data_IF_602884993086
#
_entry.id   IF_602884993086
#
_cell.length_a   1.000
_cell.length_b   1.000
_cell.length_c   1.000
_cell.angle_alpha   90.00
_cell.angle_beta   90.00
_cell.angle_gamma   90.00
#
_symmetry.space_group_name_H-M   'P 1'
#
loop_
_entity.id
_entity.type
_entity.pdbx_description
1 polymer ?
#
# COMPACT_ATOMS: atom_id res chain seq x y z
N UNK A 1 10.29 3.98 27.79
CA UNK A 1 11.14 4.55 26.55
C UNK A 1 12.47 3.33 26.28
N UNK A 2 12.15 3.00 24.85
CA UNK A 2 12.55 1.14 24.68
C UNK A 2 13.61 1.94 23.89
N UNK A 3 14.80 1.92 24.27
CA UNK A 3 16.10 2.20 23.48
C UNK A 3 16.01 1.32 21.70
N UNK A 4 16.00 2.71 20.53
CA UNK A 4 16.44 2.15 19.34
C UNK A 4 17.39 1.17 19.27
N UNK A 5 18.63 1.47 20.34
CA UNK A 5 19.59 0.58 19.82
C UNK A 5 19.62 -0.85 19.71
N UNK A 6 18.42 -1.51 20.04
CA UNK A 6 18.53 -3.18 20.05
C UNK A 6 17.87 -3.88 19.26
N UNK A 7 17.39 -2.96 17.94
CA UNK A 7 16.73 -3.76 16.95
C UNK A 7 17.65 -3.50 15.29
N UNK A 8 18.80 -3.14 15.72
CA UNK A 8 19.62 -2.65 14.39
C UNK A 8 20.80 -3.96 13.96
N UNK A 9 20.85 -5.12 14.53
CA UNK A 9 22.01 -5.67 14.51
C UNK A 9 21.85 -7.05 13.55
N UNK A 10 20.39 -6.83 12.68
CA UNK A 10 20.15 -7.93 11.25
C UNK A 10 19.78 -7.58 10.05
N UNK A 11 19.98 -6.25 9.97
CA UNK A 11 19.61 -5.60 8.55
C UNK A 11 20.16 -4.10 8.35
N UNK A 12 20.62 -3.84 7.24
CA UNK A 12 21.63 -2.70 6.55
C UNK A 12 20.43 -1.48 6.74
N UNK A 13 21.37 -0.41 7.43
CA UNK A 13 20.42 0.84 8.10
C UNK A 13 19.79 1.06 6.11
N UNK A 14 19.53 0.63 5.18
CA UNK A 14 18.98 1.09 3.79
C UNK A 14 17.49 0.15 3.72
N UNK A 15 17.90 -1.40 4.03
CA UNK A 15 16.77 -1.91 4.93
C UNK A 15 15.76 -1.86 5.73
N UNK A 16 16.53 -1.48 7.15
CA UNK A 16 16.02 -1.01 7.81
C UNK A 16 14.66 0.38 8.09
N UNK A 17 15.38 1.28 6.94
CA UNK A 17 14.45 2.49 6.58
C UNK A 17 13.79 1.92 5.77
N UNK A 18 13.73 1.15 5.03
CA UNK A 18 12.59 0.85 3.71
C UNK A 18 11.16 0.01 4.08
N UNK A 19 11.98 -1.12 5.61
CA UNK A 19 10.67 -1.81 6.34
C UNK A 19 10.10 -0.64 7.39
N UNK A 20 11.19 0.18 7.46
CA UNK A 20 10.22 1.21 8.90
C UNK A 20 8.77 2.03 7.98
N UNK A 21 9.56 2.36 6.76
CA UNK A 21 8.85 3.27 5.83
C UNK A 21 7.07 2.23 5.61
N UNK A 22 7.62 0.93 4.90
CA UNK A 22 6.38 0.31 4.72
C UNK A 22 5.78 -0.19 5.99
N UNK A 23 6.08 -0.29 6.95
CA UNK A 23 5.61 -0.33 8.12
C UNK A 23 4.07 0.52 8.80
N UNK A 24 5.05 2.04 8.61
CA UNK A 24 4.16 3.10 8.83
C UNK A 24 3.20 3.21 7.55
N UNK A 25 3.38 2.80 6.70
CA UNK A 25 2.54 2.92 5.49
C UNK A 25 2.63 4.10 4.71
N UNK A 26 3.95 4.57 4.13
CA UNK A 26 4.31 5.10 3.18
C UNK A 26 4.86 4.78 1.66
N UNK A 27 4.54 5.04 0.84
CA UNK A 27 4.45 4.50 -0.46
C UNK A 27 6.15 4.44 -0.86
N UNK A 28 6.85 3.57 -1.57
CA UNK A 28 7.95 4.00 -1.83
C UNK A 28 8.28 4.24 -3.32
N UNK A 29 9.19 4.74 -3.73
CA UNK A 29 9.69 4.77 -5.06
C UNK A 29 9.99 3.49 -5.71
N UNK A 30 9.79 2.98 -7.28
CA UNK A 30 10.37 1.96 -7.57
C UNK A 30 9.88 0.64 -6.87
N UNK A 31 8.47 0.74 -5.81
CA UNK A 31 7.37 -0.24 -5.39
C UNK A 31 6.74 0.36 -5.54
N UNK A 32 6.00 0.85 -4.67
CA UNK A 32 4.14 1.45 -4.97
C UNK A 32 4.18 2.83 -5.79
N UNK A 33 4.90 3.44 -5.74
CA UNK A 33 4.63 4.78 -6.84
C UNK A 33 5.60 4.24 -8.26
N UNK A 34 5.66 3.88 -8.84
CA UNK A 34 5.46 3.61 -10.33
C UNK A 34 4.37 3.76 -11.39
N UNK A 35 4.83 4.05 -13.11
CA UNK A 35 3.87 4.76 -13.82
C UNK A 35 2.45 3.20 -13.92
N UNK A 36 2.79 2.38 -13.26
CA UNK A 36 1.39 1.59 -13.00
C UNK A 36 0.36 2.10 -12.26
N UNK A 37 0.62 2.89 -11.24
CA UNK A 37 -0.16 2.76 -10.12
C UNK A 37 -0.07 4.54 -10.37
N UNK A 38 -1.61 5.56 -10.47
CA UNK A 38 -1.74 7.17 -10.24
C UNK A 38 -1.58 7.46 -8.79
N UNK A 39 -1.38 7.84 -8.40
CA UNK A 39 -1.10 8.87 -6.95
C UNK A 39 -2.24 8.80 -5.81
N UNK A 40 -3.20 8.81 -6.79
CA UNK A 40 -4.63 8.57 -6.05
C UNK A 40 -4.66 7.03 -5.39
N UNK A 41 -4.32 6.17 -6.26
CA UNK A 41 -4.74 4.73 -6.34
C UNK A 41 -3.24 4.26 -4.95
N UNK A 42 -2.52 5.09 -4.82
CA UNK A 42 -1.51 4.92 -3.59
C UNK A 42 -2.35 5.68 -2.52
N UNK A 43 -3.16 6.38 -2.66
CA UNK A 43 -3.87 6.78 -1.42
C UNK A 43 -3.76 8.56 -1.02
N UNK A 44 -2.71 8.81 -2.30
CA UNK A 44 -1.90 10.14 -1.39
C UNK A 44 -2.46 11.36 -1.83
N UNK A 45 -4.08 11.33 -1.32
CA UNK A 45 -4.55 12.52 -1.58
C UNK A 45 -4.07 13.87 -1.33
N UNK A 46 -3.52 13.83 -0.31
CA UNK A 46 -2.91 15.44 0.21
C UNK A 46 -1.31 15.68 -0.16
N UNK A 47 -0.61 14.71 -0.80
CA UNK A 47 0.17 15.04 -1.51
C UNK A 47 -0.18 15.56 -2.99
N UNK A 48 -1.79 15.59 -3.32
CA UNK A 48 -2.34 16.36 -4.78
C UNK A 48 -3.14 17.67 -4.30
N UNK A 49 -2.99 18.55 -5.10
CA UNK A 49 -3.87 19.96 -4.91
C UNK A 49 -4.96 20.22 -6.42
N UNK A 50 -6.39 19.80 -5.94
CA UNK A 50 -6.70 19.66 -7.02
C UNK A 50 -7.33 21.80 -7.40
N UNK A 51 -7.01 22.91 -6.08
CA UNK A 51 -7.11 24.11 -6.51
C UNK A 51 -5.68 24.70 -6.59
N UNK A 52 -5.00 24.34 -7.05
CA UNK A 52 -3.35 24.53 -7.09
C UNK A 52 -3.23 25.16 -8.41
N UNK A 53 -3.01 26.07 -9.15
CA UNK A 53 -2.11 26.08 -10.53
C UNK A 53 -1.84 25.31 -11.43
N UNK A 54 -2.05 25.69 -12.86
CA UNK A 54 -1.57 24.45 -13.72
C UNK A 54 -0.20 23.76 -13.26
N UNK A 55 -0.55 22.88 -12.58
CA UNK A 55 0.61 21.30 -12.40
C UNK A 55 0.83 20.36 -13.60
N UNK A 56 2.08 19.46 -13.98
CA UNK A 56 2.17 18.80 -14.11
C UNK A 56 0.84 17.65 -13.98
N UNK A 57 0.40 17.41 -14.70
CA UNK A 57 -0.57 15.84 -15.18
C UNK A 57 -1.80 16.26 -13.80
N UNK A 58 -2.49 17.17 -13.71
CA UNK A 58 -3.12 17.99 -13.24
C UNK A 58 -4.70 17.53 -13.82
N UNK A 59 -4.53 18.00 -15.13
CA UNK A 59 -5.83 17.38 -16.24
C UNK A 59 -6.26 15.93 -15.51
N UNK A 60 -5.32 15.17 -15.38
CA UNK A 60 -5.37 13.29 -15.30
C UNK A 60 -5.74 13.65 -13.90
N UNK A 61 -5.21 14.13 -12.86
CA UNK A 61 -6.14 13.68 -11.27
C UNK A 61 -7.06 14.42 -11.72
N UNK A 62 -7.66 15.48 -11.97
CA UNK A 62 -9.19 16.53 -12.34
C UNK A 62 -10.11 14.95 -12.98
N UNK A 63 -9.74 14.66 -13.80
CA UNK A 63 -10.42 13.47 -14.67
C UNK A 63 -10.70 12.35 -13.84
N UNK A 64 -9.59 11.57 -13.13
CA UNK A 64 -9.88 10.70 -12.39
C UNK A 64 -10.84 10.80 -11.26
N UNK A 65 -10.51 12.49 -10.81
CA UNK A 65 -11.72 12.41 -9.36
C UNK A 65 -12.88 12.45 -10.23
N UNK A 66 -13.56 13.62 -11.32
CA UNK A 66 -14.98 13.90 -11.92
C UNK A 66 -15.31 12.67 -12.10
N UNK A 67 -14.57 11.56 -12.60
CA UNK A 67 -15.33 10.21 -13.37
C UNK A 67 -14.97 8.96 -12.51
N UNK A 68 -14.94 8.72 -11.20
CA UNK A 68 -14.15 8.08 -9.93
C UNK A 68 -13.46 7.30 -10.81
N UNK A 69 -12.08 7.80 -11.95
CA UNK A 69 -12.01 6.93 -12.36
C UNK A 69 -10.86 5.88 -11.28
N UNK A 70 -10.64 6.13 -10.03
CA UNK A 70 -9.89 5.46 -9.07
C UNK A 70 -10.87 3.81 -9.20
N UNK A 71 -9.38 3.04 -9.60
CA UNK A 71 -9.94 1.45 -9.84
C UNK A 71 -9.65 0.66 -8.68
N UNK A 72 -8.22 0.56 -8.02
CA UNK A 72 -7.74 -0.13 -7.08
C UNK A 72 -7.33 1.41 -5.84
N UNK A 73 -6.71 0.18 -4.82
CA UNK A 73 -6.17 1.39 -3.26
C UNK A 73 -5.06 0.76 -2.67
N UNK A 74 -3.97 1.47 -2.95
CA UNK A 74 -2.98 0.64 -1.90
C UNK A 74 -3.29 0.49 -0.74
N UNK A 75 -3.32 -0.85 -0.03
CA UNK A 75 -3.42 -1.50 1.47
C UNK A 75 -2.31 -2.34 2.00
N UNK A 76 -2.15 -2.43 3.71
CA UNK A 76 -1.43 -3.29 4.41
C UNK A 76 -2.12 -4.07 4.18
N UNK A 77 -1.28 -5.68 4.19
CA UNK A 77 -1.75 -7.09 4.63
C UNK A 77 -1.08 -7.56 5.36
N UNK A 78 -1.36 -7.66 6.61
CA UNK A 78 -1.21 -9.17 7.45
C UNK A 78 -1.20 -9.91 6.92
N UNK A 79 0.08 -10.89 6.95
CA UNK A 79 0.26 -12.33 6.20
C UNK A 79 0.53 -13.42 6.89
N UNK A 80 -0.07 -14.40 7.22
CA UNK A 80 0.38 -15.57 7.67
C UNK A 80 1.61 -16.32 7.96
N UNK A 81 1.97 -16.26 6.39
CA UNK A 81 3.54 -16.75 6.06
C UNK A 81 3.86 -15.79 4.77
N UNK A 82 5.65 -15.79 4.81
CA UNK A 82 6.27 -14.89 3.69
C UNK A 82 5.77 -15.22 2.32
N UNK A 83 5.81 -14.11 2.19
CA UNK A 83 5.35 -14.29 0.12
C UNK A 83 6.34 -13.63 -0.71
N UNK A 84 6.35 -13.01 -1.91
CA UNK A 84 7.16 -12.41 -2.45
C UNK A 84 6.25 -11.33 -3.26
N UNK A 85 7.01 -9.84 -3.53
CA UNK A 85 6.81 -8.65 -4.13
C UNK A 85 5.73 -9.68 -5.56
N UNK A 86 4.60 -9.12 -6.36
CA UNK A 86 4.12 -9.20 -7.57
C UNK A 86 3.16 -10.86 -7.16
N UNK A 87 3.21 -11.38 -6.26
CA UNK A 87 2.13 -12.18 -5.66
C UNK A 87 0.68 -11.84 -5.62
N UNK A 88 -0.26 -13.15 -6.52
CA UNK A 88 -1.41 -12.44 -6.65
C UNK A 88 -2.53 -11.96 -5.78
N UNK A 89 -2.90 -11.50 -5.39
CA UNK A 89 -4.17 -11.13 -4.46
C UNK A 89 -5.31 -11.52 -4.89
N UNK A 90 -6.51 -12.48 -4.17
CA UNK A 90 -7.35 -12.98 -4.49
C UNK A 90 -8.32 -12.80 -3.37
N UNK A 91 -9.44 -12.65 -3.88
CA UNK A 91 -10.91 -13.00 -2.43
C UNK A 91 -11.94 -13.90 -3.08
N UNK A 92 -12.42 -14.65 -2.97
CA UNK A 92 -13.49 -15.75 -3.31
C UNK A 92 -12.85 -16.59 -4.29
N UNK A 93 -11.40 -16.70 -4.88
CA UNK A 93 -11.03 -17.43 -5.52
C UNK A 93 -10.99 -16.31 -6.82
N UNK A 94 -10.89 -15.17 -6.71
CA UNK A 94 -10.80 -14.30 -7.90
C UNK A 94 -9.28 -13.27 -7.99
N UNK A 95 -8.69 -13.04 -8.77
CA UNK A 95 -7.58 -12.11 -8.74
C UNK A 95 -8.26 -10.82 -8.62
N UNK A 96 -7.98 -10.27 -7.61
CA UNK A 96 -8.59 -8.50 -7.17
C UNK A 96 -7.39 -7.71 -7.01
N UNK A 97 -5.76 -7.99 -7.15
CA UNK A 97 -5.03 -8.00 -6.76
C UNK A 97 -3.61 -8.08 -7.08
N UNK A 98 -2.32 -7.54 -6.46
CA UNK A 98 -1.12 -7.36 -6.34
C UNK A 98 -0.23 -6.86 -4.92
N UNK A 99 0.90 -7.67 -4.32
CA UNK A 99 1.56 -7.33 -3.67
C UNK A 99 2.89 -6.34 -4.43
N UNK A 100 2.84 -5.50 -3.84
CA UNK A 100 3.84 -4.34 -4.02
C UNK A 100 5.08 -4.71 -3.26
N UNK A 101 5.14 -5.21 -1.87
CA UNK A 101 6.01 -5.16 -0.90
C UNK A 101 5.86 -5.69 -0.03
N UNK A 102 7.24 -6.41 0.40
CA UNK A 102 6.96 -7.18 1.92
C UNK A 102 7.88 -6.95 2.82
N UNK A 103 7.66 -7.10 4.18
CA UNK A 103 8.34 -6.73 4.64
C UNK A 103 8.12 -8.10 6.38
N UNK A 104 8.30 -7.63 7.41
CA UNK A 104 8.50 -8.18 8.87
C UNK A 104 7.99 -7.22 9.83
N UNK A 105 7.21 -7.49 11.06
CA UNK A 105 7.70 -6.75 11.97
C UNK A 105 7.49 -7.57 13.46
N UNK A 106 8.39 -7.74 13.91
CA UNK A 106 8.74 -8.55 15.44
C UNK A 106 8.38 -10.02 14.88
N UNK A 107 8.91 -10.59 13.52
CA UNK A 107 8.56 -11.78 13.18
C UNK A 107 7.24 -11.74 12.63
N UNK A 108 6.50 -10.99 12.51
CA UNK A 108 5.27 -11.37 11.70
C UNK A 108 5.27 -11.19 10.25
N UNK A 109 4.96 -11.52 9.14
CA UNK A 109 5.21 -10.98 7.61
C UNK A 109 4.11 -10.34 7.72
N UNK A 110 4.12 -9.00 6.60
CA UNK A 110 3.19 -8.31 6.30
C UNK A 110 3.66 -7.79 5.21
N UNK A 111 3.04 -7.19 4.30
CA UNK A 111 2.94 -6.91 3.08
C UNK A 111 2.10 -5.16 2.60
N UNK A 112 2.75 -5.32 1.23
CA UNK A 112 1.78 -4.03 0.52
C UNK A 112 1.57 -4.13 -0.44
N UNK A 113 -0.36 -3.91 -1.25
CA UNK A 113 -0.36 -4.79 -1.85
C UNK A 113 -1.95 -3.54 -2.64
N UNK A 114 -2.00 -3.23 -4.13
CA UNK A 114 -3.18 -2.90 -4.68
C UNK A 114 -4.11 -4.33 -4.70
N UNK A 115 -5.36 -3.45 -4.45
CA UNK A 115 -6.33 -4.58 -4.31
C UNK A 115 -7.73 -3.08 -5.15
N UNK A 116 -8.63 -4.28 -5.73
CA UNK A 116 -9.80 -3.56 -6.82
C UNK A 116 -10.42 -2.75 -5.71
N UNK A 117 -10.91 -1.84 -5.57
CA UNK A 117 -12.01 -0.89 -4.22
C UNK A 117 -13.27 -1.41 -4.10
N UNK A 118 -13.43 -1.95 -5.18
CA UNK A 118 -14.63 -3.07 -4.78
C UNK A 118 -14.67 -4.29 -4.19
N UNK A 119 -13.36 -4.73 -4.45
CA UNK A 119 -13.16 -5.95 -3.66
C UNK A 119 -12.75 -6.61 -2.32
N UNK A 120 -12.20 -5.66 -1.57
CA UNK A 120 -11.85 -5.40 -0.35
C UNK A 120 -12.28 -3.74 0.59
N UNK A 121 -12.25 -4.56 1.77
CA UNK A 121 -12.24 -3.48 2.63
C UNK A 121 -11.60 -3.48 4.10
N UNK A 122 -11.01 -2.77 4.88
CA UNK A 122 -10.65 -3.13 5.78
C UNK A 122 -10.94 -4.00 6.78
N UNK A 123 -10.23 -5.16 7.46
CA UNK A 123 -10.37 -6.53 8.06
C UNK A 123 -11.06 -7.83 7.23
N UNK A 124 -10.95 -7.44 5.83
CA UNK A 124 -11.46 -8.73 4.77
C UNK A 124 -9.87 -9.68 4.62
N UNK A 125 -10.87 -10.65 4.62
CA UNK A 125 -9.31 -11.61 4.31
C UNK A 125 -9.66 -11.99 3.11
N UNK A 126 -7.91 -12.45 2.52
CA UNK A 126 -7.16 -12.37 0.86
C UNK A 126 -6.64 -13.61 1.03
N UNK A 127 -6.25 -14.25 0.23
CA UNK A 127 -5.30 -15.51 -0.57
C UNK A 127 -4.64 -14.72 -1.11
N UNK A 128 -3.20 -14.82 -0.88
CA UNK A 128 -1.67 -14.40 -1.66
C UNK A 128 -1.27 -15.55 -2.45
N UNK A 129 -0.77 -15.78 -3.63
CA UNK A 129 -0.50 -16.55 -4.08
C UNK A 129 -1.75 -17.67 -4.45
N UNK A 130 -1.40 -18.65 -3.74
CA UNK A 130 -2.40 -20.12 -3.57
C UNK A 130 -2.50 -20.51 -2.36
N UNK A 131 -2.06 -20.04 -1.86
CA UNK A 131 -2.48 -21.03 -0.07
C UNK A 131 -2.49 -19.62 0.62
N UNK A 132 -1.28 -18.61 0.76
CA UNK A 132 -1.36 -17.62 1.55
C UNK A 132 -2.20 -16.51 2.19
N UNK A 133 -2.83 -17.31 3.78
CA UNK A 133 -3.73 -16.31 4.37
C UNK A 133 -3.48 -14.74 4.74
N UNK A 134 -4.21 -13.89 4.14
CA UNK A 134 -3.96 -12.36 4.68
C UNK A 134 -5.13 -11.70 5.04
N UNK A 135 -5.13 -10.87 5.93
CA UNK A 135 -6.07 -9.80 6.30
C UNK A 135 -5.62 -8.25 5.75
N UNK A 136 -6.80 -7.80 5.24
CA UNK A 136 -6.20 -6.39 4.75
C UNK A 136 -6.74 -5.62 6.12
N UNK A 137 -5.53 -4.79 6.15
CA UNK A 137 -5.65 -3.39 7.02
C UNK A 137 -4.99 -1.88 6.97
N UNK A 138 -5.83 -1.29 7.18
CA UNK A 138 -5.67 0.11 6.96
C UNK A 138 -4.10 0.76 7.25
N UNK A 139 -3.43 1.58 6.62
CA UNK A 139 -2.28 1.73 7.33
C UNK A 139 -1.89 3.30 7.37
N UNK A 140 -1.50 3.38 8.97
CA UNK A 140 -1.43 4.15 9.88
C UNK A 140 -1.29 5.73 8.71
N UNK A 141 -0.23 6.17 8.16
CA UNK A 141 -0.01 7.53 7.14
C UNK A 141 -1.05 7.79 6.38
N UNK A 142 -1.15 6.60 5.50
CA UNK A 142 -2.70 6.46 4.53
C UNK A 142 -3.93 7.07 5.13
N UNK A 143 -4.46 6.31 6.27
CA UNK A 143 -5.90 6.43 7.11
C UNK A 143 -6.34 8.22 7.54
N UNK A 144 -4.54 9.24 7.23
CA UNK A 144 -4.61 10.26 7.22
C UNK A 144 -5.05 10.93 5.88
N UNK A 145 -4.92 10.49 5.10
CA UNK A 145 -5.51 10.62 3.49
C UNK A 145 -6.35 11.20 3.11
N UNK A 146 -7.34 12.60 3.44
CA UNK A 146 -8.61 12.60 2.44
C UNK A 146 -9.31 13.06 1.71
N UNK A 147 -9.73 12.81 0.79
CA UNK A 147 -10.23 13.25 -0.80
C UNK A 147 -11.10 14.07 -0.45
N UNK A 148 -10.93 15.41 -1.11
CA UNK A 148 -10.94 16.52 -1.14
C UNK A 148 -13.16 16.68 -1.00
N UNK A 149 -13.80 17.22 -0.30
CA UNK A 149 -15.17 17.09 0.06
C UNK A 149 -15.56 18.01 -1.10
#
# INVERSE_FOLDING_TARGET
MISEEGYSLLMSPAAAESVWKALLGRPAPDKELTDEYNVLEANLWNAVSLNKGCYKGQETISRLVTYDGIKQRLWGIRISSPVEPGSTISVNGKKVGKVSSTGKRASQPLGLGYIKRKAASEGECVIIGDDVEGTVVELPFLARQIPPS
#
